data_IF_783910397148
#
_entry.id   IF_783910397148
#
_cell.length_a   1.000
_cell.length_b   1.000
_cell.length_c   1.000
_cell.angle_alpha   90.00
_cell.angle_beta   90.00
_cell.angle_gamma   90.00
#
_symmetry.space_group_name_H-M   'P 1'
#
loop_
_entity.id
_entity.type
_entity.pdbx_description
1 polymer ?
#
# COMPACT_ATOMS: atom_id res chain seq x y z
N UNK A 1 6.95 14.68 -10.04
CA UNK A 1 7.52 13.17 -9.60
C UNK A 1 7.20 12.90 -8.41
N UNK A 2 7.81 12.01 -7.07
CA UNK A 2 7.62 11.13 -5.97
C UNK A 2 8.52 12.03 -5.04
N UNK A 3 9.20 13.19 -5.68
CA UNK A 3 10.19 13.59 -4.98
C UNK A 3 9.51 14.95 -4.02
N UNK A 4 8.52 15.76 -4.79
CA UNK A 4 7.82 16.81 -4.43
C UNK A 4 7.08 16.27 -3.35
N UNK A 5 5.64 15.29 -3.43
CA UNK A 5 5.44 14.42 -2.71
C UNK A 5 5.91 14.09 -1.14
N UNK A 6 7.13 13.72 -1.02
CA UNK A 6 8.52 13.01 -0.21
C UNK A 6 8.71 14.05 0.50
N UNK A 7 8.88 15.49 0.16
CA UNK A 7 9.19 16.83 0.78
C UNK A 7 7.59 17.37 1.33
N UNK A 8 6.50 17.55 0.97
CA UNK A 8 5.55 17.62 1.24
C UNK A 8 5.04 17.18 2.89
N UNK A 9 5.68 15.42 2.97
CA UNK A 9 5.28 14.43 3.50
C UNK A 9 6.02 14.67 4.58
N UNK A 10 7.71 15.05 4.60
CA UNK A 10 8.65 15.29 5.33
C UNK A 10 8.29 16.74 6.55
N UNK A 11 7.42 17.80 5.34
CA UNK A 11 7.05 19.05 6.20
C UNK A 11 6.09 19.12 7.07
N UNK A 12 5.02 17.60 6.67
CA UNK A 12 3.79 17.67 7.66
C UNK A 12 4.20 16.72 8.48
N UNK A 13 4.75 16.26 8.78
CA UNK A 13 5.48 15.12 9.64
C UNK A 13 6.39 15.37 10.54
N UNK A 14 6.90 17.06 9.83
CA UNK A 14 7.67 17.68 11.10
C UNK A 14 7.03 18.56 12.01
N UNK A 15 5.51 19.00 11.85
CA UNK A 15 4.51 19.31 12.38
C UNK A 15 4.11 18.73 13.50
N UNK A 16 3.41 19.77 14.72
CA UNK A 16 3.19 19.47 15.68
C UNK A 16 1.54 18.37 15.68
N UNK A 17 1.10 18.43 14.71
CA UNK A 17 -0.03 18.00 15.17
C UNK A 17 -0.38 16.63 13.88
N UNK A 18 0.76 15.95 13.50
CA UNK A 18 0.88 14.75 12.99
C UNK A 18 1.37 13.77 14.11
N UNK A 19 0.78 12.71 14.01
CA UNK A 19 1.07 11.95 14.48
C UNK A 19 2.10 10.96 13.39
N UNK A 20 3.28 11.10 13.97
CA UNK A 20 4.42 10.26 13.37
C UNK A 20 4.71 8.54 13.38
N UNK A 21 3.72 7.96 14.78
CA UNK A 21 3.44 6.58 14.91
C UNK A 21 2.39 6.53 14.00
N UNK A 22 1.42 7.12 13.26
CA UNK A 22 0.00 6.61 12.32
C UNK A 22 0.48 7.30 11.26
N UNK A 23 1.36 7.52 10.49
CA UNK A 23 1.38 7.69 9.08
C UNK A 23 1.14 6.34 8.16
N UNK A 24 0.16 6.99 7.30
CA UNK A 24 -0.72 5.65 6.69
C UNK A 24 -0.03 5.93 4.96
N UNK A 25 -0.28 5.06 4.38
CA UNK A 25 -0.10 5.22 2.42
C UNK A 25 -0.86 4.32 1.66
N UNK A 26 -1.71 4.93 0.88
CA UNK A 26 -2.42 4.13 0.18
C UNK A 26 -2.41 4.60 -1.14
N UNK A 27 -3.15 4.28 -2.65
CA UNK A 27 -3.02 4.59 -3.42
C UNK A 27 -3.78 3.83 -4.74
N UNK A 28 -4.44 4.32 -5.54
CA UNK A 28 -5.46 3.53 -6.57
C UNK A 28 -4.70 3.18 -7.82
N UNK A 29 -4.12 2.61 -8.96
CA UNK A 29 -3.63 2.33 -10.13
C UNK A 29 -2.12 3.26 -10.28
N UNK A 30 -1.72 4.21 -10.91
CA UNK A 30 -0.46 4.53 -10.52
C UNK A 30 -0.03 4.88 -9.25
N UNK A 31 -1.29 5.09 -8.38
CA UNK A 31 -1.13 5.83 -7.18
C UNK A 31 -0.78 3.97 -6.25
N UNK A 32 -1.90 2.94 -6.73
CA UNK A 32 -1.26 2.00 -5.93
C UNK A 32 0.30 1.77 -5.97
N UNK A 33 0.85 1.72 -7.51
CA UNK A 33 2.08 1.65 -7.71
C UNK A 33 3.39 2.52 -7.33
N UNK A 34 2.83 3.88 -6.59
CA UNK A 34 3.46 5.20 -6.06
C UNK A 34 3.31 4.34 -4.27
N UNK A 35 2.52 3.79 -4.12
CA UNK A 35 2.38 3.47 -2.74
C UNK A 35 3.69 2.59 -2.29
N UNK A 36 3.63 1.94 -3.21
CA UNK A 36 5.22 0.41 -3.45
C UNK A 36 6.11 0.89 -3.72
N UNK A 37 6.53 2.17 -4.14
CA UNK A 37 7.28 3.05 -4.45
C UNK A 37 7.76 3.48 -3.18
N UNK A 38 6.73 4.21 -2.93
CA UNK A 38 7.17 4.90 -1.23
C UNK A 38 7.83 4.18 -0.32
N UNK A 39 6.91 3.14 -0.43
CA UNK A 39 7.55 2.13 0.70
C UNK A 39 9.40 1.83 1.11
N UNK A 40 9.81 1.30 -0.24
CA UNK A 40 11.02 1.25 -0.60
C UNK A 40 11.89 2.42 -0.63
N UNK A 41 11.72 3.55 -0.54
CA UNK A 41 11.91 4.88 -1.01
C UNK A 41 12.30 5.38 0.98
N UNK A 42 11.25 5.44 1.67
CA UNK A 42 10.77 5.82 2.56
C UNK A 42 10.43 4.80 3.87
N UNK A 43 11.81 3.49 4.03
CA UNK A 43 11.28 2.67 4.70
C UNK A 43 11.41 2.82 6.47
N UNK A 44 10.22 2.13 7.27
CA UNK A 44 10.09 2.64 8.31
C UNK A 44 9.50 4.17 8.76
N UNK A 45 8.62 4.86 7.30
CA UNK A 45 7.92 6.35 7.36
C UNK A 45 6.47 5.70 7.74
N UNK A 46 6.11 4.77 7.29
CA UNK A 46 4.30 5.06 7.47
C UNK A 46 4.26 3.30 8.32
N UNK A 47 3.02 3.49 8.95
CA UNK A 47 2.86 2.21 10.00
C UNK A 47 1.87 1.42 8.79
N UNK A 48 1.36 1.49 8.07
CA UNK A 48 1.03 0.88 7.45
C UNK A 48 0.51 1.42 6.17
N UNK A 49 -0.13 0.22 4.92
CA UNK A 49 -0.03 0.65 3.62
C UNK A 49 -0.96 -0.21 3.18
N UNK A 50 -2.34 0.42 2.09
CA UNK A 50 -3.01 0.32 1.22
C UNK A 50 -3.12 0.09 -0.31
N UNK A 51 -2.28 -0.52 -0.80
CA UNK A 51 -2.05 -0.46 -2.48
C UNK A 51 -3.57 -1.17 -2.87
N UNK A 52 -3.96 -0.61 -4.42
CA UNK A 52 -5.32 -1.00 -5.45
C UNK A 52 -4.75 -0.68 -6.49
N UNK A 53 -5.17 -1.79 -7.14
CA UNK A 53 -4.85 -1.86 -8.71
C UNK A 53 -3.38 -1.64 -8.94
N UNK A 54 -2.46 -2.05 -7.96
CA UNK A 54 -0.73 -1.59 -8.63
C UNK A 54 -0.28 -2.26 -8.83
N UNK A 55 1.09 -1.82 -8.89
CA UNK A 55 2.32 -3.04 -8.86
C UNK A 55 4.03 -2.17 -8.59
N UNK A 56 4.90 -3.06 -8.07
CA UNK A 56 6.16 -2.65 -7.83
C UNK A 56 7.34 -3.70 -8.16
N UNK A 57 8.44 -3.31 -7.59
CA UNK A 57 9.81 -4.42 -7.87
C UNK A 57 9.47 -5.25 -6.90
N UNK A 58 9.12 -6.66 -7.08
CA UNK A 58 9.29 -7.55 -5.76
C UNK A 58 10.78 -8.09 -5.03
N UNK A 59 11.59 -7.18 -5.61
CA UNK A 59 13.10 -7.21 -5.01
C UNK A 59 13.30 -6.41 -4.67
N UNK A 60 12.15 -5.25 -4.35
CA UNK A 60 12.93 -3.84 -3.19
C UNK A 60 11.85 -4.06 -2.00
N UNK A 61 10.68 -5.20 -1.99
CA UNK A 61 10.29 -5.19 -0.44
C UNK A 61 11.10 -5.51 0.54
N UNK A 62 12.17 -6.47 0.24
CA UNK A 62 12.92 -6.42 1.56
C UNK A 62 13.53 -5.34 2.10
N UNK A 63 13.51 -4.07 2.02
CA UNK A 63 13.75 -3.05 2.59
C UNK A 63 12.74 -2.71 3.68
N UNK A 64 11.33 -3.20 3.42
CA UNK A 64 10.49 -2.57 4.18
C UNK A 64 9.39 -3.72 5.11
N UNK A 65 9.77 -4.64 4.62
CA UNK A 65 8.49 -5.89 4.58
C UNK A 65 8.43 -6.02 6.11
N UNK A 66 9.67 -6.39 6.51
CA UNK A 66 9.73 -7.38 7.93
C UNK A 66 8.45 -7.13 9.09
N UNK A 67 7.75 -8.01 9.38
CA UNK A 67 6.26 -7.46 10.10
C UNK A 67 5.30 -6.24 9.76
N UNK A 68 5.75 -5.76 8.35
CA UNK A 68 4.61 -4.16 8.25
C UNK A 68 3.92 -5.06 7.50
N UNK A 69 2.42 -4.24 8.27
CA UNK A 69 0.97 -4.37 7.89
C UNK A 69 0.84 -3.70 6.44
N UNK A 70 0.43 -4.70 5.44
CA UNK A 70 -0.01 -4.21 4.02
C UNK A 70 -1.61 -4.86 3.58
N UNK A 71 -2.29 -3.90 3.41
CA UNK A 71 -3.41 -5.01 2.55
C UNK A 71 -3.32 -3.95 1.04
N UNK A 72 -3.36 -5.30 -0.13
CA UNK A 72 -3.41 -5.02 -1.17
C UNK A 72 -5.18 -5.53 -1.79
N UNK A 73 -5.20 -4.44 -2.70
CA UNK A 73 -6.64 -4.90 -3.29
C UNK A 73 -6.93 -4.54 -4.72
N UNK A 74 -7.25 -5.95 -5.64
CA UNK A 74 -7.26 -5.68 -7.25
C UNK A 74 -8.64 -6.22 -7.65
N UNK A 75 -9.60 -5.99 -8.58
CA UNK A 75 -9.83 -6.74 -9.12
C UNK A 75 -9.07 -8.18 -10.23
N UNK A 76 -9.76 -9.36 -10.44
CA UNK A 76 -9.18 -10.03 -11.21
C UNK A 76 -9.65 -9.71 -12.64
N UNK A 77 -10.38 -9.40 -13.04
CA UNK A 77 -10.96 -8.96 -14.52
C UNK A 77 -9.96 -7.29 -15.30
N UNK A 78 -9.50 -6.97 -14.53
CA UNK A 78 -8.51 -5.49 -14.56
C UNK A 78 -7.71 -5.55 -16.25
N UNK A 79 -8.24 -4.79 -16.98
CA UNK A 79 -7.82 -4.86 -18.48
C UNK A 79 -6.13 -4.09 -18.68
N UNK A 80 -5.98 -2.75 -17.71
CA UNK A 80 -4.94 -2.17 -17.40
C UNK A 80 -4.48 -2.48 -16.94
N UNK A 81 -4.05 -2.84 -15.58
CA UNK A 81 -3.67 -2.87 -14.98
C UNK A 81 -3.48 -4.57 -14.46
N UNK A 82 -2.85 -5.24 -15.32
CA UNK A 82 -3.11 -7.20 -14.93
C UNK A 82 -3.21 -7.23 -13.21
N UNK A 83 -3.90 -7.69 -12.85
CA UNK A 83 -3.87 -8.80 -11.70
C UNK A 83 -2.82 -9.09 -11.44
N UNK A 84 -1.82 -9.92 -11.91
CA UNK A 84 -0.77 -10.37 -11.81
C UNK A 84 0.24 -9.56 -10.82
N UNK A 85 0.32 -8.25 -11.32
CA UNK A 85 1.21 -7.53 -10.74
C UNK A 85 1.18 -7.61 -8.98
N UNK A 86 -0.08 -7.36 -8.70
CA UNK A 86 -0.26 -7.84 -7.39
C UNK A 86 -0.37 -9.09 -6.37
N UNK A 87 -0.36 -10.33 -7.32
CA UNK A 87 -0.14 -11.55 -6.94
C UNK A 87 1.35 -11.43 -6.97
N UNK A 88 2.06 -10.82 -7.53
CA UNK A 88 3.66 -10.87 -7.67
C UNK A 88 3.66 -10.42 -6.43
N UNK A 89 3.92 -9.03 -6.45
CA UNK A 89 4.06 -8.26 -5.14
C UNK A 89 3.42 -9.04 -3.60
N UNK A 90 2.43 -9.32 -3.78
CA UNK A 90 1.66 -10.45 -2.48
C UNK A 90 2.65 -11.13 -2.24
N UNK A 91 3.32 -12.27 -3.05
CA UNK A 91 3.88 -13.64 -2.94
C UNK A 91 5.38 -13.22 -2.60
N UNK A 92 5.99 -11.80 -3.14
CA UNK A 92 7.20 -11.26 -2.55
C UNK A 92 6.98 -10.81 -1.13
N UNK A 93 6.21 -9.92 -0.14
CA UNK A 93 5.81 -9.50 0.43
C UNK A 93 5.32 -10.58 1.81
N UNK A 94 4.98 -11.83 1.47
CA UNK A 94 4.59 -12.61 2.33
C UNK A 94 6.33 -13.64 2.49
N UNK A 95 7.01 -13.43 1.44
CA UNK A 95 8.62 -14.22 1.63
C UNK A 95 9.31 -13.36 2.40
N UNK A 96 8.91 -11.98 2.41
CA UNK A 96 9.93 -11.05 2.99
C UNK A 96 9.56 -11.09 4.33
N UNK A 97 8.35 -11.69 5.15
CA UNK A 97 7.97 -11.42 6.42
C UNK A 97 6.86 -10.35 6.87
N UNK A 98 6.12 -10.01 5.73
CA UNK A 98 4.65 -8.84 5.80
C UNK A 98 4.39 -9.51 6.64
N UNK A 99 3.10 -8.58 7.20
CA UNK A 99 1.75 -8.98 7.44
C UNK A 99 0.55 -8.40 6.57
N UNK A 100 0.35 -8.99 5.48
CA UNK A 100 0.00 -8.75 4.11
C UNK A 100 -1.46 -9.85 4.32
N UNK A 101 -2.49 -8.72 4.12
CA UNK A 101 -3.83 -8.83 3.32
C UNK A 101 -3.78 -8.81 2.09
N UNK A 102 -5.07 -9.90 1.41
CA UNK A 102 -4.85 -9.11 0.27
C UNK A 102 -6.48 -9.79 0.01
N UNK A 103 -7.20 -8.81 -0.62
CA UNK A 103 -8.31 -9.15 -1.64
C UNK A 103 -8.45 -8.73 -3.18
N UNK A 104 -8.59 -9.64 -3.71
CA UNK A 104 -8.96 -9.64 -5.05
C UNK A 104 -10.34 -10.03 -5.17
N UNK A 105 -11.12 -9.08 -5.70
CA UNK A 105 -12.50 -8.90 -6.18
C UNK A 105 -12.91 -9.99 -7.65
N UNK A 106 -13.67 -11.20 -7.83
CA UNK A 106 -14.08 -11.68 -8.69
C UNK A 106 -15.05 -10.80 -9.57
N UNK A 107 -14.74 -10.70 -10.45
CA UNK A 107 -15.59 -10.09 -12.16
C UNK A 107 -14.99 -8.62 -11.96
N UNK A 108 -14.28 -7.88 -11.21
CA UNK A 108 -13.98 -6.61 -10.98
C UNK A 108 -12.94 -6.26 -12.08
N UNK A 109 -13.59 -5.31 -13.31
CA UNK A 109 -12.53 -4.86 -13.97
C UNK A 109 -11.50 -3.85 -13.13
N UNK A 110 -10.76 -2.61 -13.70
CA UNK A 110 -9.59 -1.67 -12.99
C UNK A 110 -10.78 -0.69 -11.77
N UNK A 111 -11.72 -0.34 -11.83
CA UNK A 111 -12.42 -0.03 -10.74
C UNK A 111 -12.21 -0.87 -9.36
N UNK A 112 -11.48 -0.97 -8.87
CA UNK A 112 -11.52 -2.13 -7.64
C UNK A 112 -11.26 -1.54 -6.55
N UNK A 113 -11.26 0.33 -6.57
CA UNK A 113 -11.33 0.99 -5.47
C UNK A 113 -12.55 1.29 -4.76
N UNK A 114 -13.94 1.40 -5.61
CA UNK A 114 -14.90 1.28 -4.93
C UNK A 114 -15.31 0.32 -4.18
N UNK A 115 -14.99 -0.90 -4.36
CA UNK A 115 -15.06 -2.18 -3.66
C UNK A 115 -14.10 -1.89 -2.30
N UNK A 116 -12.90 -1.54 -2.70
CA UNK A 116 -11.86 -1.22 -1.46
C UNK A 116 -12.30 -0.47 -0.17
N UNK A 117 -12.96 0.54 -1.13
CA UNK A 117 -13.42 1.64 0.33
C UNK A 117 -14.69 1.47 0.86
N UNK A 118 -15.48 0.47 0.11
CA UNK A 118 -16.65 0.20 1.03
C UNK A 118 -16.71 -0.88 1.59
N UNK A 119 -15.10 -1.74 1.70
CA UNK A 119 -14.66 -2.67 2.88
C UNK A 119 -14.55 -1.89 4.05
N UNK A 120 -15.80 -3.22 4.99
CA UNK A 120 -16.52 -2.10 6.27
C UNK A 120 -14.87 -2.26 7.17
N UNK A 121 -14.16 -3.05 7.27
CA UNK A 121 -13.02 -3.45 7.44
C UNK A 121 -11.76 -2.62 7.01
N UNK A 122 -11.64 -2.13 6.19
CA UNK A 122 -10.44 -1.08 5.58
C UNK A 122 -9.77 -0.29 6.72
N UNK A 123 -11.10 0.68 6.78
CA UNK A 123 -10.82 1.67 7.70
C UNK A 123 -10.41 1.05 9.48
N UNK A 124 -10.96 0.74 9.77
CA UNK A 124 -10.82 0.33 10.95
C UNK A 124 -9.68 -0.86 11.29
N UNK A 125 -8.93 -1.52 10.24
CA UNK A 125 -7.87 -2.41 10.27
C UNK A 125 -6.73 -1.34 10.08
N UNK A 126 -6.72 -0.27 9.27
CA UNK A 126 -5.76 0.86 8.94
C UNK A 126 -5.30 1.52 10.08
N UNK A 127 -6.31 2.28 11.27
CA UNK A 127 -6.38 3.17 12.07
C UNK A 127 -6.14 2.41 13.61
N UNK A 128 -5.92 0.94 13.57
CA UNK A 128 -5.77 -0.22 14.16
C UNK A 128 -4.16 -0.27 14.28
N UNK A 129 -3.74 0.02 13.30
CA UNK A 129 -1.66 -0.13 12.77
C UNK A 129 -1.39 1.32 13.36
N UNK A 130 0.03 0.98 14.60
CA UNK A 130 0.97 2.14 14.56
C UNK A 130 2.24 1.65 14.30
N UNK A 131 3.20 2.26 14.34
CA UNK A 131 4.81 2.17 14.05
C UNK A 131 5.31 2.04 15.53
N UNK A 132 5.89 1.14 16.33
CA UNK A 132 6.76 0.93 17.27
C UNK A 132 7.42 1.80 17.03
#
# INVERSE_FOLDING_TARGET
TLGLVSKLMDSLAAGADVNNSKIYVGGLSMGGMGTFELLWRKPGFFAAAFPICGGGNPETVTAYANGFPIWVFHGDKDPTVKVSNSRLMVNALKKAGAKVKYSEYPGVLHNSWDRAFTEKTLMPWLFSQQKN
#
